data_IF_999546384409
#
_entry.id   IF_999546384409
#
_cell.length_a   1.000
_cell.length_b   1.000
_cell.length_c   1.000
_cell.angle_alpha   90.00
_cell.angle_beta   90.00
_cell.angle_gamma   90.00
#
_symmetry.space_group_name_H-M   'P 1'
#
loop_
_entity.id
_entity.type
_entity.pdbx_description
1 polymer ?
#
# COMPACT_ATOMS: atom_id res chain seq x y z
N UNK A 1 -8.38 -2.13 -10.76
CA UNK A 1 -9.46 -2.74 -11.90
C UNK A 1 -9.60 -1.71 -12.44
N UNK A 2 -9.25 -2.09 -14.26
CA UNK A 2 -9.85 -1.16 -15.04
C UNK A 2 -11.20 -0.57 -15.65
N UNK A 3 -11.11 0.65 -16.04
CA UNK A 3 -12.60 1.10 -16.74
C UNK A 3 -13.31 -0.37 -17.99
N UNK A 4 -14.83 -0.62 -17.58
CA UNK A 4 -15.35 -1.42 -18.36
C UNK A 4 -15.93 -2.61 -18.22
N UNK A 5 -15.84 -3.49 -18.64
CA UNK A 5 -16.72 -4.84 -18.17
C UNK A 5 -15.36 -5.83 -17.91
N UNK A 6 -15.52 -7.20 -17.09
CA UNK A 6 -15.08 -8.44 -17.23
C UNK A 6 -14.15 -8.88 -18.22
N UNK A 7 -14.80 -8.89 -19.46
CA UNK A 7 -13.77 -9.52 -20.67
C UNK A 7 -13.11 -8.38 -21.23
N UNK A 8 -13.78 -7.29 -20.60
CA UNK A 8 -12.53 -6.16 -21.23
C UNK A 8 -11.19 -6.02 -20.66
N UNK A 9 -11.53 -6.02 -19.10
CA UNK A 9 -10.31 -6.27 -18.08
C UNK A 9 -9.51 -7.43 -18.40
N UNK A 10 -10.14 -8.49 -18.46
CA UNK A 10 -9.08 -9.53 -18.91
C UNK A 10 -8.30 -9.66 -20.19
N UNK A 11 -9.39 -9.09 -21.65
CA UNK A 11 -8.44 -8.84 -22.67
C UNK A 11 -7.03 -7.82 -22.25
N UNK A 12 -6.90 -6.62 -21.33
CA UNK A 12 -6.32 -5.86 -21.09
C UNK A 12 -5.26 -6.69 -20.16
N UNK A 13 -5.53 -7.76 -20.39
CA UNK A 13 -4.61 -9.38 -19.01
C UNK A 13 -3.96 -9.96 -20.08
N UNK A 14 -4.23 -9.55 -21.14
CA UNK A 14 -3.90 -11.14 -22.37
C UNK A 14 -4.72 -12.16 -22.30
N UNK A 15 -6.02 -12.16 -22.39
CA UNK A 15 -6.84 -13.21 -21.91
C UNK A 15 -7.71 -12.98 -22.84
N UNK A 16 -8.18 -14.43 -23.68
CA UNK A 16 -9.24 -14.07 -24.81
C UNK A 16 -10.72 -14.41 -24.08
N UNK A 17 -10.59 -14.79 -22.71
CA UNK A 17 -11.65 -15.15 -21.99
C UNK A 17 -11.96 -14.15 -20.67
N UNK A 18 -13.27 -14.27 -20.42
CA UNK A 18 -12.89 -13.46 -18.54
C UNK A 18 -12.22 -14.59 -17.64
N UNK A 19 -11.22 -14.15 -16.87
CA UNK A 19 -10.17 -14.31 -16.04
C UNK A 19 -10.98 -15.86 -15.36
N UNK A 20 -12.01 -16.11 -14.85
CA UNK A 20 -12.89 -17.07 -14.15
C UNK A 20 -13.07 -18.36 -15.28
N UNK A 21 -13.31 -17.98 -16.38
CA UNK A 21 -12.91 -18.95 -17.41
C UNK A 21 -11.87 -19.26 -17.96
N UNK A 22 -10.89 -18.37 -18.14
CA UNK A 22 -9.11 -19.09 -18.12
C UNK A 22 -8.83 -19.43 -17.08
N UNK A 23 -9.09 -19.62 -15.95
CA UNK A 23 -8.91 -20.15 -15.11
C UNK A 23 -9.64 -21.39 -15.13
N UNK A 24 -10.80 -21.34 -15.08
CA UNK A 24 -11.83 -22.95 -15.03
C UNK A 24 -10.77 -23.73 -16.21
N UNK A 25 -10.62 -23.05 -17.44
CA UNK A 25 -9.72 -24.08 -18.96
C UNK A 25 -8.43 -24.28 -17.97
N UNK A 26 -7.58 -23.66 -17.56
CA UNK A 26 -6.07 -24.26 -17.12
C UNK A 26 -6.42 -25.05 -15.78
N UNK A 27 -7.19 -24.82 -15.16
CA UNK A 27 -7.07 -25.61 -13.59
C UNK A 27 -8.21 -27.49 -13.81
N UNK A 28 -8.63 -26.99 -15.21
CA UNK A 28 -9.33 -28.43 -15.27
C UNK A 28 -10.26 -28.49 -14.11
N UNK A 29 -10.75 -29.63 -13.65
CA UNK A 29 -10.97 -30.03 -12.15
C UNK A 29 -10.21 -30.01 -10.80
N UNK A 30 -9.10 -29.10 -10.94
CA UNK A 30 -8.34 -28.90 -9.74
C UNK A 30 -8.60 -27.79 -9.19
N UNK A 31 -8.37 -27.38 -8.00
CA UNK A 31 -8.48 -26.71 -6.87
C UNK A 31 -8.10 -25.00 -7.45
N UNK A 32 -8.83 -24.47 -7.49
CA UNK A 32 -8.16 -22.90 -8.33
C UNK A 32 -8.51 -21.51 -7.03
N UNK A 33 -7.72 -20.75 -7.40
CA UNK A 33 -8.07 -19.28 -6.31
C UNK A 33 -7.66 -18.41 -6.99
N UNK A 34 -8.41 -17.17 -7.30
CA UNK A 34 -8.28 -16.39 -7.44
C UNK A 34 -7.83 -15.42 -6.42
N UNK A 35 -7.45 -14.41 -6.27
CA UNK A 35 -6.52 -13.65 -5.31
C UNK A 35 -7.05 -12.06 -6.20
N UNK A 36 -7.45 -11.37 -5.15
CA UNK A 36 -8.02 -9.78 -5.66
C UNK A 36 -7.27 -8.97 -4.47
N UNK A 37 -6.38 -8.46 -4.55
CA UNK A 37 -5.37 -8.10 -4.02
C UNK A 37 -5.53 -6.26 -4.22
N UNK A 38 -6.05 -5.76 -2.92
CA UNK A 38 -6.15 -4.16 -2.37
C UNK A 38 -7.49 -3.85 -2.82
N UNK A 39 -8.55 -4.67 -2.91
CA UNK A 39 -9.89 -4.29 -2.89
C UNK A 39 -10.69 -2.45 -2.55
N UNK A 40 -9.94 -1.85 -1.79
CA UNK A 40 -9.69 -0.49 -1.10
C UNK A 40 -9.39 0.33 -2.47
N UNK A 41 -8.55 -0.30 -3.40
CA UNK A 41 -7.59 0.68 -4.17
C UNK A 41 -9.02 1.09 -5.50
N UNK A 42 -10.01 -0.30 -5.28
CA UNK A 42 -10.84 0.25 -6.04
C UNK A 42 -11.66 1.79 -5.98
N UNK A 43 -11.51 2.65 -5.02
CA UNK A 43 -12.25 4.06 -4.15
C UNK A 43 -10.83 5.13 -5.12
N UNK A 44 -9.80 4.63 -5.14
CA UNK A 44 -8.85 5.73 -6.06
C UNK A 44 -9.54 6.58 -7.19
N UNK A 45 -10.54 6.27 -8.00
CA UNK A 45 -11.25 7.04 -8.88
C UNK A 45 -12.64 7.23 -8.96
N UNK A 46 -13.37 8.01 -8.54
CA UNK A 46 -14.49 8.16 -7.73
C UNK A 46 -15.45 8.15 -9.86
N UNK A 47 -14.98 8.34 -10.66
CA UNK A 47 -15.64 7.58 -12.33
C UNK A 47 -15.52 6.28 -12.10
N UNK A 48 -14.45 5.66 -11.30
CA UNK A 48 -14.41 4.28 -11.85
C UNK A 48 -15.05 3.29 -10.71
N UNK A 49 -15.13 3.99 -9.27
CA UNK A 49 -15.24 3.13 -8.37
C UNK A 49 -16.91 2.12 -8.61
N UNK A 50 -17.75 2.67 -9.31
CA UNK A 50 -18.77 2.12 -9.51
C UNK A 50 -18.98 0.76 -9.94
N UNK A 51 -17.88 1.18 -11.71
CA UNK A 51 -17.49 0.06 -12.66
C UNK A 51 -16.84 -0.84 -12.57
N UNK A 52 -15.54 -0.85 -11.01
CA UNK A 52 -15.07 -1.66 -10.21
C UNK A 52 -16.05 -2.63 -9.68
N UNK A 53 -16.49 -2.12 -8.81
CA UNK A 53 -17.28 -3.05 -8.03
C UNK A 53 -18.23 -3.68 -8.81
N UNK A 54 -19.02 -3.51 -10.16
CA UNK A 54 -19.40 -4.21 -11.24
C UNK A 54 -19.11 -5.30 -11.18
N UNK A 55 -17.87 -5.19 -11.83
CA UNK A 55 -16.68 -6.21 -12.58
C UNK A 55 -16.28 -7.08 -11.03
N UNK A 56 -15.87 -6.79 -9.76
CA UNK A 56 -16.26 -7.59 -8.97
C UNK A 56 -17.37 -8.90 -8.70
N UNK A 57 -18.52 -8.15 -8.79
CA UNK A 57 -19.94 -8.67 -8.91
C UNK A 57 -20.28 -9.98 -9.99
N UNK A 58 -19.35 -9.53 -11.15
CA UNK A 58 -19.59 -10.08 -12.31
C UNK A 58 -18.60 -11.35 -12.15
N UNK A 59 -17.52 -10.77 -11.45
CA UNK A 59 -16.30 -11.79 -11.36
C UNK A 59 -16.71 -13.34 -10.36
N UNK A 60 -17.09 -12.49 -9.35
CA UNK A 60 -18.20 -13.27 -8.10
C UNK A 60 -19.36 -14.61 -8.92
N UNK A 61 -20.46 -13.56 -9.88
CA UNK A 61 -21.10 -14.54 -10.44
C UNK A 61 -20.48 -15.62 -11.64
N UNK A 62 -19.56 -15.13 -12.13
CA UNK A 62 -19.23 -16.40 -13.53
C UNK A 62 -18.39 -17.20 -12.55
N UNK A 63 -17.83 -16.96 -11.60
CA UNK A 63 -17.28 -18.33 -10.45
C UNK A 63 -18.52 -18.71 -9.81
N UNK A 64 -19.55 -18.06 -9.48
CA UNK A 64 -20.24 -19.22 -8.97
C UNK A 64 -21.19 -20.61 -10.27
N UNK A 65 -21.37 -19.66 -11.47
CA UNK A 65 -21.84 -20.47 -12.75
C UNK A 65 -20.97 -21.54 -12.66
N UNK A 66 -19.66 -21.17 -12.66
CA UNK A 66 -18.84 -22.51 -13.16
C UNK A 66 -18.42 -23.36 -12.13
N UNK A 67 -18.69 -22.90 -10.95
CA UNK A 67 -18.44 -24.13 -9.78
C UNK A 67 -19.99 -25.37 -10.04
N UNK A 68 -21.29 -24.59 -10.60
CA UNK A 68 -21.95 -25.48 -10.18
C UNK A 68 -21.63 -26.71 -11.04
N UNK A 69 -21.03 -27.08 -11.83
CA UNK A 69 -20.40 -28.27 -12.97
C UNK A 69 -18.86 -28.66 -12.34
N UNK A 70 -18.43 -28.55 -11.42
CA UNK A 70 -16.95 -28.94 -10.85
C UNK A 70 -17.04 -29.44 -9.52
N UNK A 71 -16.31 -30.43 -9.77
CA UNK A 71 -16.32 -31.22 -8.37
C UNK A 71 -15.34 -30.17 -7.67
N UNK A 72 -14.24 -29.98 -7.80
CA UNK A 72 -12.80 -28.85 -7.22
C UNK A 72 -13.54 -27.51 -7.06
N UNK A 73 -13.86 -27.22 -6.71
CA UNK A 73 -14.12 -25.51 -6.57
C UNK A 73 -12.79 -24.47 -6.85
N UNK A 74 -13.16 -23.32 -7.47
CA UNK A 74 -12.61 -22.37 -7.73
C UNK A 74 -12.90 -21.49 -6.77
N UNK A 75 -12.14 -21.09 -5.92
CA UNK A 75 -12.62 -20.30 -4.73
C UNK A 75 -11.86 -18.82 -4.93
N UNK A 76 -12.58 -17.62 -4.34
CA UNK A 76 -12.19 -16.22 -4.29
C UNK A 76 -11.83 -15.46 -2.85
N UNK A 77 -10.50 -14.84 -3.37
CA UNK A 77 -9.65 -14.42 -1.91
C UNK A 77 -9.82 -12.87 -2.13
N UNK A 78 -10.36 -12.17 -1.66
CA UNK A 78 -10.52 -10.27 -1.39
C UNK A 78 -9.56 -10.41 -0.38
N UNK A 79 -8.65 -9.53 -0.60
CA UNK A 79 -7.83 -8.77 0.35
C UNK A 79 -8.40 -7.08 0.18
N UNK A 80 -7.91 -6.92 1.92
CA UNK A 80 -8.72 -5.62 1.90
C UNK A 80 -8.25 -4.55 3.21
N UNK A 81 -8.06 -3.64 3.64
CA UNK A 81 -8.02 -2.89 4.87
C UNK A 81 -9.40 -3.43 5.66
N UNK A 82 -9.13 -4.15 7.17
CA UNK A 82 -10.41 -3.88 7.76
C UNK A 82 -11.20 -2.82 8.07
N UNK A 83 -10.65 -1.74 7.69
CA UNK A 83 -11.28 -0.32 8.22
C UNK A 83 -12.13 0.22 6.96
N UNK A 84 -11.74 -0.13 5.41
CA UNK A 84 -12.41 -0.13 4.20
C UNK A 84 -13.53 -1.25 4.50
N UNK A 85 -13.09 -2.50 4.61
CA UNK A 85 -13.97 -3.41 4.56
C UNK A 85 -15.62 -2.43 5.99
N UNK A 86 -15.17 -2.26 7.06
CA UNK A 86 -15.77 -1.86 7.91
C UNK A 86 -16.56 -0.58 7.56
N UNK A 87 -16.06 0.17 6.91
CA UNK A 87 -16.92 1.31 6.61
C UNK A 87 -17.74 1.51 5.14
N UNK A 88 -17.02 0.89 4.37
CA UNK A 88 -17.59 0.86 2.53
C UNK A 88 -18.98 0.25 2.66
N UNK A 89 -20.00 1.17 2.38
CA UNK A 89 -21.34 0.05 2.11
C UNK A 89 -21.18 -0.76 0.68
N UNK A 90 -20.37 -0.19 -0.21
CA UNK A 90 -20.01 -0.51 -1.03
C UNK A 90 -19.20 -2.85 -1.33
N UNK A 91 -17.79 -2.37 -0.49
CA UNK A 91 -17.29 -3.30 -0.23
C UNK A 91 -18.28 -4.24 0.63
N UNK A 92 -18.71 -3.72 1.40
CA UNK A 92 -19.90 -4.39 2.44
C UNK A 92 -20.63 -5.29 1.92
N UNK A 93 -21.19 -4.28 0.68
CA UNK A 93 -22.89 -4.94 -0.49
C UNK A 93 -21.79 -5.97 -0.88
N UNK A 94 -20.92 -5.75 -1.52
CA UNK A 94 -20.38 -7.34 -2.15
C UNK A 94 -19.98 -8.52 -1.34
N UNK A 95 -20.22 -8.76 0.04
CA UNK A 95 -20.27 -9.60 1.03
C UNK A 95 -21.48 -9.59 1.54
N UNK A 96 -22.56 -8.99 1.78
CA UNK A 96 -23.73 -9.17 2.69
C UNK A 96 -25.13 -9.57 1.26
N UNK A 97 -24.62 -10.57 0.73
CA UNK A 97 -25.76 -11.39 0.39
C UNK A 97 -26.53 -12.68 0.49
N UNK A 98 -27.81 -12.22 1.55
CA UNK A 98 -28.40 -13.30 2.17
C UNK A 98 -29.05 -14.49 1.61
N UNK A 99 -28.64 -14.92 0.41
CA UNK A 99 -29.10 -16.16 -0.56
C UNK A 99 -29.21 -17.53 0.03
N UNK A 100 -29.80 -18.33 0.51
CA UNK A 100 -29.03 -19.69 0.44
C UNK A 100 -28.42 -20.47 -0.20
N UNK A 101 -28.32 -20.01 -1.50
CA UNK A 101 -27.90 -20.94 -2.73
C UNK A 101 -26.06 -20.07 -2.69
N UNK A 102 -25.99 -18.93 -1.73
CA UNK A 102 -24.53 -18.16 -2.15
C UNK A 102 -23.62 -18.40 -1.89
N UNK A 103 -22.27 -17.67 -2.05
CA UNK A 103 -21.02 -18.82 -1.50
C UNK A 103 -20.75 -17.85 0.21
N UNK A 104 -20.44 -18.75 0.95
CA UNK A 104 -20.50 -18.64 2.15
C UNK A 104 -18.73 -17.92 1.89
N UNK A 105 -19.09 -16.45 2.33
CA UNK A 105 -17.76 -15.50 2.83
C UNK A 105 -16.93 -16.03 4.32
N UNK A 106 -16.34 -16.13 4.46
CA UNK A 106 -15.44 -15.88 5.93
C UNK A 106 -14.32 -14.72 5.55
N UNK A 107 -14.60 -13.93 6.82
CA UNK A 107 -13.51 -12.93 7.12
C UNK A 107 -12.48 -13.77 7.98
N UNK A 108 -11.07 -13.46 7.30
CA UNK A 108 -10.11 -13.93 7.56
C UNK A 108 -9.58 -12.48 8.09
N UNK A 109 -8.70 -12.09 9.08
CA UNK A 109 -8.12 -10.94 9.79
C UNK A 109 -6.42 -11.73 9.67
N UNK A 110 -5.56 -10.68 9.37
CA UNK A 110 -4.25 -10.45 9.10
C UNK A 110 -3.70 -10.01 10.49
N UNK A 111 -3.20 -11.03 11.64
CA UNK A 111 -2.96 -10.55 12.71
C UNK A 111 -1.48 -9.62 12.43
N UNK A 112 -0.86 -8.76 12.92
CA UNK A 112 0.88 -8.94 13.38
C UNK A 112 1.42 -10.04 13.78
N UNK A 113 2.28 -10.15 13.37
CA UNK A 113 3.59 -10.95 13.66
C UNK A 113 3.30 -11.64 15.26
N UNK A 114 3.61 -13.14 15.33
CA UNK A 114 3.76 -12.84 16.98
C UNK A 114 5.25 -12.44 17.34
N UNK A 115 5.00 -12.36 18.40
CA UNK A 115 6.31 -12.05 19.55
C UNK A 115 7.54 -12.62 19.19
N UNK A 116 7.04 -14.39 19.00
CA UNK A 116 8.16 -15.24 18.87
C UNK A 116 8.93 -14.92 17.40
N UNK A 117 7.77 -15.40 16.29
CA UNK A 117 8.16 -14.83 15.26
C UNK A 117 8.85 -13.42 14.50
N UNK A 118 8.61 -12.43 15.69
CA UNK A 118 9.15 -11.20 15.38
C UNK A 118 10.54 -11.64 15.84
N UNK A 119 10.89 -11.94 16.93
CA UNK A 119 12.62 -12.09 17.73
C UNK A 119 12.90 -12.60 16.80
N UNK A 120 12.65 -14.31 16.16
CA UNK A 120 13.35 -14.89 15.44
C UNK A 120 14.18 -14.26 14.28
N UNK A 121 13.01 -13.15 13.11
CA UNK A 121 13.43 -12.39 12.23
C UNK A 121 14.24 -11.36 12.81
N UNK A 122 14.27 -10.61 13.64
CA UNK A 122 15.15 -9.62 14.28
C UNK A 122 16.79 -10.43 15.03
N UNK A 123 16.45 -11.07 15.37
CA UNK A 123 17.81 -11.93 16.43
C UNK A 123 17.97 -11.21 17.86
N UNK A 124 18.95 -11.78 18.10
CA UNK A 124 19.67 -10.91 19.24
C UNK A 124 19.10 -9.78 19.86
N UNK A 125 19.27 -9.29 18.98
CA UNK A 125 18.97 -7.21 19.01
C UNK A 125 17.56 -7.19 19.81
N UNK A 126 16.65 -7.64 19.27
CA UNK A 126 15.75 -7.58 20.04
C UNK A 126 15.18 -7.44 21.56
N UNK A 127 15.95 -8.36 21.93
CA UNK A 127 15.95 -8.41 23.57
C UNK A 127 16.23 -6.98 24.26
N UNK A 128 16.98 -6.06 23.81
CA UNK A 128 17.17 -4.68 24.03
C UNK A 128 16.20 -3.74 23.33
N UNK A 129 15.54 -4.13 22.58
CA UNK A 129 14.08 -3.20 21.98
C UNK A 129 13.21 -2.87 23.15
N UNK A 130 12.56 -1.29 23.16
CA UNK A 130 11.95 -1.18 24.01
C UNK A 130 10.52 -1.50 23.79
N UNK A 131 9.26 -1.46 24.69
CA UNK A 131 8.35 -2.32 24.12
C UNK A 131 7.67 -1.44 22.99
N UNK A 132 7.84 -0.40 22.86
CA UNK A 132 6.61 0.11 21.99
C UNK A 132 7.17 -0.49 20.32
N UNK A 133 8.85 -0.28 20.71
CA UNK A 133 9.67 -0.62 19.04
C UNK A 133 9.32 -2.31 18.37
N UNK A 134 9.08 -3.27 20.02
CA UNK A 134 9.13 -4.65 19.75
C UNK A 134 7.47 -4.50 19.16
N UNK A 135 6.17 -3.59 19.43
CA UNK A 135 5.32 -3.78 18.63
C UNK A 135 5.12 -3.49 17.70
N UNK A 136 5.75 -2.48 17.01
CA UNK A 136 6.04 -1.67 16.09
C UNK A 136 6.73 -2.66 14.80
N UNK A 137 7.70 -3.60 15.44
CA UNK A 137 8.15 -4.32 14.46
C UNK A 137 7.28 -5.53 13.96
N UNK A 138 6.25 -5.84 14.77
CA UNK A 138 5.72 -6.98 14.39
C UNK A 138 4.45 -6.99 13.25
N UNK A 139 4.35 -5.31 12.27
CA UNK A 139 3.69 -5.22 11.05
C UNK A 139 5.07 -5.47 10.06
N UNK A 140 4.35 -6.22 9.41
CA UNK A 140 5.55 -6.84 8.85
C UNK A 140 6.37 -5.42 7.37
N UNK A 141 5.66 -4.79 7.21
CA UNK A 141 6.36 -3.84 6.28
C UNK A 141 6.84 -2.88 7.03
N UNK A 142 6.98 -2.82 8.54
CA UNK A 142 7.60 -2.07 9.59
C UNK A 142 9.00 -2.84 10.06
N UNK A 143 8.98 -4.15 9.95
CA UNK A 143 10.49 -5.18 9.65
C UNK A 143 11.12 -4.90 8.71
N UNK A 144 10.14 -4.52 7.30
CA UNK A 144 11.20 -4.64 6.14
C UNK A 144 12.06 -3.42 6.38
N UNK A 145 10.71 -2.37 6.49
CA UNK A 145 12.05 -0.93 6.72
C UNK A 145 13.06 -1.23 7.49
N UNK A 146 12.74 -1.81 8.86
CA UNK A 146 14.10 -1.87 10.08
C UNK A 146 15.35 -2.85 9.60
N UNK A 147 14.78 -3.81 8.19
CA UNK A 147 16.01 -4.48 8.13
C UNK A 147 17.20 -3.96 7.01
N UNK A 148 16.05 -2.79 6.01
CA UNK A 148 17.20 -1.45 5.38
C UNK A 148 17.67 -0.47 6.34
N UNK A 149 17.61 -0.46 7.87
CA UNK A 149 18.34 0.47 8.37
C UNK A 149 19.60 -0.57 8.89
N UNK A 150 20.60 1.17 8.87
CA UNK A 150 21.94 0.73 9.23
C UNK A 150 21.94 0.88 10.66
N UNK A 151 22.18 0.48 11.58
CA UNK A 151 22.49 0.20 13.10
C UNK A 151 24.13 0.44 13.25
N UNK A 152 24.78 1.80 13.62
CA UNK A 152 26.02 1.65 14.61
C UNK A 152 25.59 1.06 15.68
N UNK A 153 26.31 0.26 16.49
CA UNK A 153 26.39 -0.47 18.10
C UNK A 153 25.83 -0.01 19.15
N UNK A 154 25.71 1.52 19.29
CA UNK A 154 25.18 2.22 20.26
C UNK A 154 24.12 3.34 19.76
N UNK A 155 23.23 3.72 19.08
CA UNK A 155 22.52 4.49 18.01
C UNK A 155 21.18 3.67 18.19
N UNK A 156 20.10 4.64 19.29
CA UNK A 156 19.17 4.36 18.70
C UNK A 156 17.60 3.61 18.60
N UNK A 157 17.64 2.77 19.94
CA UNK A 157 16.24 2.08 19.68
C UNK A 157 15.43 3.06 20.62
N UNK A 158 15.95 3.99 20.93
CA UNK A 158 15.00 4.83 22.11
C UNK A 158 14.01 6.10 21.28
N UNK A 159 14.63 6.70 20.28
CA UNK A 159 13.60 7.15 19.62
C UNK A 159 12.99 6.90 18.21
N UNK A 160 12.23 5.81 18.07
CA UNK A 160 11.80 4.60 17.10
C UNK A 160 10.67 4.20 17.83
N UNK A 161 9.45 5.06 17.97
CA UNK A 161 8.28 4.29 18.16
C UNK A 161 7.39 4.38 17.49
N UNK A 162 7.07 4.69 16.22
CA UNK A 162 6.25 4.87 15.14
C UNK A 162 6.48 4.72 13.97
N UNK A 163 5.76 4.04 12.69
CA UNK A 163 6.01 3.48 11.50
C UNK A 163 6.63 4.93 10.66
N UNK A 164 6.72 6.46 11.03
CA UNK A 164 7.26 7.42 10.52
C UNK A 164 8.28 7.56 10.75
N UNK A 165 8.72 7.26 12.09
CA UNK A 165 10.33 7.05 13.04
C UNK A 165 11.02 6.53 11.82
N UNK A 166 10.34 5.57 11.27
CA UNK A 166 11.32 4.23 10.65
C UNK A 166 11.73 4.89 9.66
N UNK A 167 10.64 5.33 8.33
CA UNK A 167 10.72 5.77 7.20
C UNK A 167 11.62 7.31 6.86
N UNK A 168 11.48 7.93 7.94
CA UNK A 168 12.12 9.08 8.12
C UNK A 168 13.76 8.79 8.35
N UNK A 169 13.88 7.71 9.34
CA UNK A 169 15.30 6.95 9.83
C UNK A 169 16.12 6.40 8.57
N UNK A 170 15.08 6.03 7.89
CA UNK A 170 15.67 5.16 6.24
C UNK A 170 15.96 6.27 5.37
N UNK A 171 14.76 6.73 4.80
CA UNK A 171 15.29 7.79 4.11
C UNK A 171 16.67 9.40 4.61
N UNK A 172 16.93 9.39 5.89
CA UNK A 172 17.82 10.24 6.06
C UNK A 172 19.40 9.23 6.12
N UNK A 173 19.10 7.96 6.46
CA UNK A 173 20.48 7.23 6.18
C UNK A 173 20.48 7.00 4.73
N UNK A 174 19.37 6.60 3.46
CA UNK A 174 20.01 6.90 1.97
C UNK A 174 20.39 8.04 1.58
N UNK A 175 20.25 9.26 2.54
CA UNK A 175 20.61 10.36 1.73
C UNK A 175 22.31 10.79 2.37
N UNK A 176 22.47 10.22 3.70
CA UNK A 176 23.90 10.56 3.79
C UNK A 176 24.84 9.15 3.26
N UNK A 177 24.60 8.49 2.94
CA UNK A 177 25.28 7.11 2.17
C UNK A 177 25.33 7.76 1.18
N UNK A 178 24.70 8.37 0.38
CA UNK A 178 24.62 9.27 -0.92
C UNK A 178 26.23 10.36 -0.76
N UNK A 179 25.53 11.03 0.40
CA UNK A 179 26.64 12.10 0.73
C UNK A 179 27.75 11.64 0.59
N UNK A 180 28.11 10.53 1.41
CA UNK A 180 29.29 9.99 1.60
C UNK A 180 30.02 9.24 0.22
N UNK A 181 29.06 8.71 -0.68
CA UNK A 181 29.76 8.00 -1.41
C UNK A 181 30.14 8.93 -2.71
N UNK A 182 29.80 10.28 -2.65
CA UNK A 182 30.07 11.27 -3.70
C UNK A 182 29.43 10.83 -5.54
N UNK A 183 29.00 9.97 -5.32
CA UNK A 183 28.54 9.15 -7.27
C UNK A 183 27.29 10.07 -7.37
N UNK A 184 26.27 10.64 -6.45
CA UNK A 184 24.77 10.96 -6.84
C UNK A 184 24.89 12.06 -6.12
N UNK A 185 23.94 13.38 -6.53
CA UNK A 185 23.66 14.13 -5.72
C UNK A 185 22.34 13.85 -4.82
N UNK A 186 22.33 14.55 -3.57
CA UNK A 186 21.31 14.22 -3.46
C UNK A 186 19.78 14.92 -3.54
N UNK A 187 20.14 16.01 -4.87
CA UNK A 187 18.80 16.50 -5.49
C UNK A 187 18.49 15.54 -6.17
N UNK A 188 18.85 15.11 -6.52
CA UNK A 188 18.42 13.61 -7.37
C UNK A 188 17.79 12.93 -6.82
N UNK A 189 17.64 12.12 -5.33
CA UNK A 189 17.01 11.55 -4.74
C UNK A 189 15.63 12.14 -4.84
N UNK A 190 15.97 13.29 -4.11
CA UNK A 190 15.11 14.53 -3.82
C UNK A 190 13.88 14.68 -4.79
N UNK A 191 14.52 15.03 -5.88
CA UNK A 191 13.92 15.09 -7.43
C UNK A 191 12.88 13.88 -7.58
N UNK A 192 13.68 12.92 -7.32
CA UNK A 192 12.66 11.28 -8.05
C UNK A 192 11.28 11.04 -6.87
N UNK A 193 11.75 11.68 -5.37
CA UNK A 193 10.93 11.66 -4.40
C UNK A 193 9.46 12.62 -4.72
N UNK A 194 9.67 13.69 -4.89
CA UNK A 194 8.80 14.70 -5.37
C UNK A 194 8.22 14.65 -6.90
N UNK A 195 8.92 13.77 -7.93
CA UNK A 195 8.42 13.64 -8.97
C UNK A 195 7.48 12.50 -8.76
N UNK A 196 7.35 11.19 -8.02
CA UNK A 196 6.45 10.58 -7.82
C UNK A 196 5.40 10.58 -6.88
N UNK A 197 6.01 11.44 -5.87
CA UNK A 197 4.39 12.14 -4.89
C UNK A 197 3.56 13.07 -5.61
N UNK A 198 4.15 13.96 -6.21
CA UNK A 198 3.15 14.71 -7.14
C UNK A 198 2.36 13.81 -8.42
N UNK A 199 3.21 13.16 -8.81
CA UNK A 199 2.07 12.00 -9.53
C UNK A 199 1.29 11.12 -9.32
N UNK A 200 1.55 10.11 -8.44
CA UNK A 200 0.45 9.36 -7.28
C UNK A 200 -0.54 10.64 -6.97
N UNK A 201 -0.49 11.79 -6.22
CA UNK A 201 -1.35 12.41 -5.94
C UNK A 201 -2.27 12.73 -6.84
N UNK A 202 -1.94 13.29 -8.00
CA UNK A 202 -2.44 14.20 -8.97
C UNK A 202 -3.37 12.94 -9.82
N UNK A 203 -2.54 11.88 -9.95
CA UNK A 203 -3.40 10.71 -10.75
C UNK A 203 -4.10 10.03 -10.19
N UNK A 204 -4.53 10.06 -8.98
CA UNK A 204 -4.90 9.19 -7.93
C UNK A 204 -4.20 7.51 -7.92
N UNK A 205 -3.37 7.18 -8.75
CA UNK A 205 -2.82 5.86 -8.79
C UNK A 205 -1.39 5.48 -8.03
N UNK A 206 -1.59 4.12 -8.29
CA UNK A 206 -0.51 4.02 -7.13
C UNK A 206 1.18 3.56 -7.57
N UNK A 207 1.05 4.06 -8.77
CA UNK A 207 2.55 4.01 -9.47
C UNK A 207 2.72 5.24 -10.39
N UNK A 208 3.71 5.97 -10.91
CA UNK A 208 4.12 6.23 -12.00
C UNK A 208 4.62 5.94 -13.37
N UNK A 209 4.73 6.85 -14.62
CA UNK A 209 5.68 6.38 -15.12
C UNK A 209 6.96 6.25 -15.65
N UNK A 210 7.80 5.16 -15.62
CA UNK A 210 9.42 5.44 -15.63
C UNK A 210 9.49 6.33 -16.45
N UNK A 211 9.58 6.57 -17.49
CA UNK A 211 9.46 7.64 -18.62
C UNK A 211 9.81 9.21 -17.61
N UNK A 212 8.78 9.82 -16.93
CA UNK A 212 8.82 10.76 -16.43
C UNK A 212 10.20 11.31 -15.45
N UNK A 213 11.18 10.35 -14.64
CA UNK A 213 12.46 9.88 -13.95
C UNK A 213 13.59 10.53 -15.13
N UNK A 214 13.47 10.21 -16.58
CA UNK A 214 14.40 10.53 -17.29
C UNK A 214 15.70 11.49 -16.69
N UNK A 215 15.09 12.72 -16.60
CA UNK A 215 16.45 13.12 -15.87
C UNK A 215 16.92 13.12 -14.38
N UNK A 216 16.08 12.11 -14.04
CA UNK A 216 17.19 11.27 -12.44
C UNK A 216 17.14 10.49 -12.41
N UNK A 217 17.36 9.61 -13.38
CA UNK A 217 17.91 8.15 -13.68
C UNK A 217 18.54 7.80 -12.56
N UNK A 218 19.87 8.32 -11.94
CA UNK A 218 20.33 7.74 -10.92
C UNK A 218 20.09 7.64 -10.00
N UNK A 219 19.06 8.56 -9.28
CA UNK A 219 18.65 8.73 -8.00
C UNK A 219 17.73 7.50 -8.21
N UNK A 220 16.69 7.26 -9.18
CA UNK A 220 15.74 6.40 -9.53
C UNK A 220 16.49 5.32 -9.02
N UNK A 221 17.25 4.88 -10.30
CA UNK A 221 17.74 3.10 -10.02
C UNK A 221 18.83 3.07 -8.47
N UNK A 222 18.79 3.90 -7.84
CA UNK A 222 19.52 3.83 -6.09
C UNK A 222 18.27 3.69 -5.52
N UNK A 223 17.18 4.83 -5.00
CA UNK A 223 16.37 4.28 -4.54
C UNK A 223 15.42 2.98 -4.81
N UNK A 224 15.88 2.38 -6.03
CA UNK A 224 15.13 0.95 -6.20
C UNK A 224 15.89 0.16 -5.62
N UNK A 225 17.39 0.24 -5.67
CA UNK A 225 18.25 -1.06 -5.52
C UNK A 225 18.52 -0.83 -3.56
N UNK A 226 18.14 0.39 -3.32
CA UNK A 226 17.96 0.80 -1.54
C UNK A 226 16.47 -0.17 -1.10
N UNK A 227 15.49 -0.47 -2.35
CA UNK A 227 14.43 -1.26 -1.51
C UNK A 227 13.36 -0.19 -1.27
N UNK A 228 13.63 1.23 -1.56
CA UNK A 228 12.21 2.27 -0.67
C UNK A 228 11.44 2.04 -2.65
N UNK A 229 12.02 1.64 -3.77
CA UNK A 229 10.94 2.07 -5.07
C UNK A 229 11.04 0.81 -5.12
N UNK A 230 9.84 0.35 -5.82
CA UNK A 230 9.96 -0.87 -7.03
C UNK A 230 9.41 -0.54 -8.58
N UNK A 231 10.49 -0.96 -9.30
CA UNK A 231 10.30 -0.69 -10.64
C UNK A 231 10.10 -1.67 -11.44
N UNK A 232 8.43 -1.92 -12.31
CA UNK A 232 8.08 -3.54 -12.66
C UNK A 232 7.91 -2.32 -14.06
N UNK A 233 8.62 -2.82 -15.36
CA UNK A 233 8.66 -2.46 -16.55
C UNK A 233 8.64 -0.97 -16.47
N UNK A 234 7.58 -0.47 -17.38
CA UNK A 234 7.62 1.20 -17.14
C UNK A 234 6.65 2.06 -16.16
N UNK A 235 6.65 1.32 -14.91
CA UNK A 235 5.92 1.31 -13.83
C UNK A 235 7.34 1.83 -12.72
N UNK A 236 7.17 3.10 -11.76
CA UNK A 236 7.17 3.21 -10.80
C UNK A 236 7.09 3.29 -9.73
N UNK A 237 6.95 2.91 -8.35
CA UNK A 237 5.86 3.23 -7.04
C UNK A 237 6.94 2.88 -5.74
N UNK A 238 6.70 3.25 -4.98
CA UNK A 238 6.98 3.12 -3.40
C UNK A 238 7.00 1.33 -3.19
N UNK A 239 7.81 1.04 -2.46
CA UNK A 239 7.90 -0.45 -2.43
C UNK A 239 6.50 -0.75 -1.48
N UNK A 240 6.17 0.51 -0.72
CA UNK A 240 5.28 0.03 0.25
C UNK A 240 4.54 1.28 0.38
N UNK A 241 2.81 1.33 0.25
CA UNK A 241 2.37 2.49 0.42
C UNK A 241 2.43 3.45 1.79
N UNK A 242 2.46 2.87 2.87
CA UNK A 242 2.88 4.06 4.24
C UNK A 242 4.00 4.59 3.78
N UNK A 243 4.78 4.76 2.78
CA UNK A 243 6.34 5.23 2.29
C UNK A 243 5.49 6.40 1.84
N UNK A 244 4.59 6.20 0.77
CA UNK A 244 4.08 7.13 0.24
C UNK A 244 3.27 8.14 1.06
N UNK A 245 2.38 7.84 1.78
CA UNK A 245 1.74 8.05 2.97
C UNK A 245 2.69 9.26 3.93
N UNK A 246 2.96 8.74 4.63
CA UNK A 246 4.07 9.59 4.95
C UNK A 246 4.54 10.71 4.55
N UNK A 247 5.45 10.29 3.42
CA UNK A 247 5.69 11.57 2.26
C UNK A 247 4.80 12.72 2.49
N UNK A 248 3.21 12.65 2.02
CA UNK A 248 2.44 12.86 1.87
C UNK A 248 1.81 14.35 3.19
N UNK A 249 2.41 12.98 4.52
CA UNK A 249 1.98 13.74 5.77
C UNK A 249 2.65 14.79 6.12
N UNK A 250 4.34 14.65 6.16
CA UNK A 250 5.52 15.55 5.39
C UNK A 250 5.71 16.60 4.89
N UNK A 251 4.72 16.87 3.32
CA UNK A 251 4.41 18.09 2.71
C UNK A 251 3.01 18.74 3.35
N UNK A 252 2.07 17.98 3.85
CA UNK A 252 1.06 18.33 4.88
C UNK A 252 1.64 19.58 5.96
N UNK A 253 3.19 18.79 6.84
CA UNK A 253 3.43 19.35 7.75
C UNK A 253 4.40 20.78 7.58
N UNK A 254 5.16 20.68 5.97
CA UNK A 254 5.60 21.76 5.42
C UNK A 254 4.18 22.86 5.33
N UNK A 255 3.46 22.56 4.66
CA UNK A 255 2.24 23.29 4.30
C UNK A 255 1.75 24.79 5.35
N UNK A 256 1.68 23.55 6.17
CA UNK A 256 1.06 23.95 7.31
C UNK A 256 2.37 25.49 8.58
N UNK A 257 3.69 24.85 7.91
CA UNK A 257 4.65 25.73 8.66
C UNK A 257 4.74 26.86 7.89
N UNK A 258 4.07 26.43 6.50
CA UNK A 258 4.24 27.96 5.81
C UNK A 258 2.69 28.84 5.60
N UNK A 259 2.20 28.30 7.50
CA UNK A 259 0.91 29.46 7.14
C UNK A 259 -0.01 28.84 6.81
N UNK A 260 -0.62 27.93 5.73
CA UNK A 260 -2.04 27.31 5.57
C UNK A 260 -2.84 26.93 6.51
N UNK A 261 -3.90 27.29 6.50
CA UNK A 261 -4.76 27.04 7.56
C UNK A 261 -4.90 25.51 7.28
N UNK A 262 -5.07 25.02 8.59
CA UNK A 262 -5.24 23.45 8.35
C UNK A 262 -6.78 22.30 7.89
N UNK A 263 -7.91 23.53 7.82
CA UNK A 263 -9.18 23.22 6.70
C UNK A 263 -8.48 22.89 5.11
N UNK A 264 -7.75 24.18 4.91
CA UNK A 264 -7.24 23.78 3.44
C UNK A 264 -6.54 22.96 3.46
N UNK A 265 -5.56 22.18 4.00
CA UNK A 265 -4.64 21.24 3.96
C UNK A 265 -5.09 20.08 3.86
N UNK A 266 -6.38 20.05 4.69
CA UNK A 266 -7.14 18.40 5.47
C UNK A 266 -8.39 18.42 4.23
N UNK A 267 -8.67 19.61 3.62
CA UNK A 267 -9.41 19.84 2.08
C UNK A 267 -11.06 19.29 2.60
N UNK A 268 -11.74 19.03 1.64
CA UNK A 268 -13.21 18.87 2.02
C UNK A 268 -13.46 17.28 2.39
N UNK A 269 -14.20 17.29 3.27
CA UNK A 269 -14.52 16.00 3.41
C UNK A 269 -15.38 15.29 3.15
N UNK A 270 -16.21 15.35 2.44
CA UNK A 270 -16.61 14.66 0.93
C UNK A 270 -15.43 14.13 0.08
N UNK A 271 -14.47 14.71 -0.13
CA UNK A 271 -13.34 14.70 -1.35
C UNK A 271 -12.41 13.48 -0.46
N UNK A 272 -12.34 13.39 0.79
CA UNK A 272 -11.60 12.38 1.38
C UNK A 272 -11.36 11.00 1.43
N UNK A 273 -10.74 10.75 0.41
CA UNK A 273 -10.61 8.68 0.15
C UNK A 273 -10.04 8.08 1.72
N UNK A 274 -10.20 7.12 1.69
CA UNK A 274 -9.68 6.49 2.90
C UNK A 274 -8.13 6.74 3.53
N UNK A 275 -7.38 6.22 2.48
CA UNK A 275 -6.39 7.05 2.08
C UNK A 275 -5.75 8.55 3.21
N UNK A 276 -6.78 9.92 2.40
CA UNK A 276 -6.38 10.46 3.02
C UNK A 276 -6.66 10.69 4.53
N UNK A 277 -7.23 9.98 4.59
CA UNK A 277 -7.74 9.96 6.06
C UNK A 277 -6.41 9.03 6.82
N UNK A 278 -5.85 8.38 6.43
CA UNK A 278 -4.86 7.90 6.95
C UNK A 278 -3.53 9.08 7.08
N UNK A 279 -3.32 9.32 5.70
CA UNK A 279 -2.06 10.28 5.69
C UNK A 279 -2.60 11.67 6.79
N UNK A 280 -4.05 12.42 7.01
CA UNK A 280 -4.29 13.42 7.68
C UNK A 280 -4.10 12.92 9.12
N UNK A 281 -4.39 11.79 9.66
CA UNK A 281 -4.11 11.03 10.58
C UNK A 281 -2.57 11.36 11.02
N UNK A 282 -1.88 10.95 10.35
CA UNK A 282 -0.63 10.51 10.59
C UNK A 282 -0.10 12.32 10.87
N UNK A 283 0.19 12.96 9.68
CA UNK A 283 -0.02 14.86 10.00
C UNK A 283 -0.58 15.01 11.39
N UNK A 284 -1.94 15.11 11.83
CA UNK A 284 -2.25 15.46 12.74
C UNK A 284 -1.49 14.77 14.55
N UNK A 285 -1.07 13.69 14.34
CA UNK A 285 -0.16 13.25 15.18
C UNK A 285 1.15 13.70 15.36
N UNK A 286 1.51 14.10 14.30
CA UNK A 286 2.92 14.70 14.48
C UNK A 286 2.76 16.03 15.00
N UNK A 287 1.83 17.01 14.69
CA UNK A 287 1.45 18.30 15.36
C UNK A 287 1.27 17.75 16.66
N UNK A 288 0.61 16.88 17.00
CA UNK A 288 0.68 16.67 18.19
C UNK A 288 1.75 16.44 19.31
N UNK A 289 2.54 15.51 18.78
CA UNK A 289 3.71 15.16 19.31
C UNK A 289 4.77 16.54 19.43
N UNK A 290 5.26 17.34 18.10
CA UNK A 290 6.06 18.21 18.10
C UNK A 290 4.95 19.71 19.36
N UNK A 291 3.61 19.47 19.12
CA UNK A 291 3.10 20.31 20.55
C UNK A 291 3.40 20.07 21.83
N UNK A 292 3.49 18.92 21.99
CA UNK A 292 3.31 17.98 23.53
C UNK A 292 5.10 18.24 24.44
N UNK A 293 5.75 18.66 23.20
CA UNK A 293 7.06 18.93 23.83
C UNK A 293 7.63 20.75 24.23
N UNK A 294 6.55 21.24 24.08
CA UNK A 294 6.78 22.77 24.23
C UNK A 294 5.76 22.64 25.86
#
# INVERSE_FOLDING_TARGET
>A
IPSGNLLDWSKKLGLPLTIPEAINQISSDKKAVIILDQLDAIRWTESNSYEAISICKDLINKVKELNIGREQKISIIFVCRTYDLENDNNIKFLFNQNNENELKWEKIEVEKLSKEDTKELVGEKYLNFIPKLKDLLRIPSNLYIWEHLDFKKDEIQYNITTTKDLIKKWFEQLQDKVIESGFIKTEKIEEVKNILISDLEKSGKLYSQKRKFNNVKEGLKYLNSAGMLNIQEDKVSFFHQSIFDYFISELMIEKFEEGLDIIEIIGDKDKQTPNRRYQIQMFLQTLLEENSEE
#
